data_IF_037260908453
#
_entry.id   IF_037260908453
#
_cell.length_a   1.000
_cell.length_b   1.000
_cell.length_c   1.000
_cell.angle_alpha   90.00
_cell.angle_beta   90.00
_cell.angle_gamma   90.00
#
_symmetry.space_group_name_H-M   'P 1'
#
loop_
_entity.id
_entity.type
_entity.pdbx_description
1 polymer ?
#
# COMPACT_ATOMS: atom_id res chain seq x y z
N UNK A 1 -11.89 -9.99 19.20
CA UNK A 1 -13.27 -9.37 18.48
C UNK A 1 -12.63 -7.93 18.35
N UNK A 2 -13.04 -7.68 17.56
CA UNK A 2 -12.70 -6.42 16.28
C UNK A 2 -14.28 -6.12 15.58
N UNK A 3 -15.21 -5.48 16.35
CA UNK A 3 -16.47 -5.20 15.99
C UNK A 3 -16.57 -4.10 15.93
N UNK A 4 -17.64 -3.48 15.34
CA UNK A 4 -18.50 -2.65 15.49
C UNK A 4 -18.47 -1.97 16.21
N UNK A 5 -19.11 -0.41 16.99
CA UNK A 5 -18.96 0.03 18.13
C UNK A 5 -20.44 -0.51 19.11
N UNK A 6 -21.62 -0.42 18.05
CA UNK A 6 -22.48 -1.06 18.19
C UNK A 6 -22.81 -2.66 18.49
N UNK A 7 -22.23 -3.47 18.48
CA UNK A 7 -21.68 -4.96 18.73
C UNK A 7 -21.32 -4.49 20.16
N UNK A 8 -20.27 -4.00 19.86
CA UNK A 8 -19.44 -4.33 21.40
C UNK A 8 -20.43 -3.50 22.80
N UNK A 9 -20.89 -2.29 22.30
CA UNK A 9 -21.93 -1.88 23.37
C UNK A 9 -23.33 -2.90 23.74
N UNK A 10 -23.85 -3.80 22.81
CA UNK A 10 -24.68 -3.98 23.06
C UNK A 10 -24.44 -5.51 24.07
N UNK A 11 -22.87 -5.67 23.82
CA UNK A 11 -22.33 -7.02 24.19
C UNK A 11 -22.16 -6.63 26.03
N UNK A 12 -21.24 -5.29 26.13
CA UNK A 12 -21.21 -4.63 27.73
C UNK A 12 -22.56 -4.38 28.56
N UNK A 13 -23.82 -4.04 27.62
CA UNK A 13 -25.00 -4.24 28.09
C UNK A 13 -26.12 -5.07 28.51
N UNK A 14 -25.12 -6.40 27.63
CA UNK A 14 -25.92 -7.64 28.45
C UNK A 14 -25.41 -7.99 29.86
N UNK A 15 -24.44 -7.33 30.16
CA UNK A 15 -23.66 -8.09 32.01
C UNK A 15 -23.54 -6.35 32.65
N UNK A 16 -23.30 -5.21 32.37
CA UNK A 16 -23.11 -4.52 32.69
C UNK A 16 -24.21 -3.20 32.67
N UNK A 17 -23.97 -2.07 33.60
CA UNK A 17 -24.66 -1.23 33.34
C UNK A 17 -23.31 0.08 33.28
N UNK A 18 -22.50 0.33 32.36
CA UNK A 18 -21.37 1.56 32.22
C UNK A 18 -21.80 2.94 32.64
N UNK A 19 -22.13 3.80 32.46
CA UNK A 19 -21.83 5.01 32.32
C UNK A 19 -21.24 5.73 31.26
N UNK A 20 -21.63 6.18 30.47
CA UNK A 20 -21.01 6.87 28.92
C UNK A 20 -19.80 5.50 28.46
N UNK A 21 -20.76 3.87 28.55
CA UNK A 21 -20.42 3.13 27.73
C UNK A 21 -19.63 3.72 26.32
N UNK A 22 -20.35 3.79 25.80
CA UNK A 22 -20.14 4.41 24.26
C UNK A 22 -18.80 5.20 23.77
N UNK A 23 -18.80 6.24 24.85
CA UNK A 23 -17.31 7.02 24.61
C UNK A 23 -16.03 5.94 25.05
N UNK A 24 -16.16 5.05 26.13
CA UNK A 24 -15.21 4.23 25.80
C UNK A 24 -15.07 3.25 24.95
N UNK A 25 -16.03 2.77 24.50
CA UNK A 25 -16.16 1.41 23.56
C UNK A 25 -15.20 2.42 22.36
N UNK A 26 -15.72 3.82 21.83
CA UNK A 26 -15.11 4.56 20.63
C UNK A 26 -13.38 4.70 21.33
N UNK A 27 -13.17 5.07 22.78
CA UNK A 27 -11.61 5.24 22.81
C UNK A 27 -11.05 4.15 22.61
N UNK A 28 -11.31 2.96 23.14
CA UNK A 28 -10.61 1.91 22.91
C UNK A 28 -10.33 1.40 21.47
N UNK A 29 -11.52 1.22 20.43
CA UNK A 29 -11.30 1.24 19.13
C UNK A 29 -10.64 2.23 18.80
N UNK A 30 -10.54 3.60 18.71
CA UNK A 30 -9.91 4.53 18.41
C UNK A 30 -8.23 4.18 18.69
N UNK A 31 -7.75 3.63 19.64
CA UNK A 31 -5.96 2.54 19.81
C UNK A 31 -6.03 1.39 19.34
N UNK A 32 -7.07 0.86 19.25
CA UNK A 32 -6.68 -0.52 18.47
C UNK A 32 -6.10 -0.23 17.30
N UNK A 33 -4.83 -1.41 16.58
CA UNK A 33 -4.12 -1.04 16.06
C UNK A 33 -4.83 -1.90 14.77
N UNK A 34 -5.47 -3.00 14.92
CA UNK A 34 -6.23 -3.37 14.47
C UNK A 34 -7.47 -3.36 13.78
N UNK A 35 -7.96 -2.50 14.55
CA UNK A 35 -9.46 -1.58 14.32
C UNK A 35 -8.85 -0.26 13.25
N UNK A 36 -8.10 0.85 13.28
CA UNK A 36 -7.72 1.22 12.93
C UNK A 36 -7.14 0.80 11.41
N UNK A 37 -6.72 -0.32 11.38
CA UNK A 37 -6.00 -0.93 9.78
C UNK A 37 -7.52 -1.41 9.11
N UNK A 38 -8.58 -1.95 9.83
CA UNK A 38 -9.98 -2.63 8.89
C UNK A 38 -10.53 -0.80 9.03
N UNK A 39 -10.40 0.06 9.55
CA UNK A 39 -10.95 0.99 9.15
C UNK A 39 -10.06 2.14 8.01
N UNK A 40 -9.03 1.70 7.57
CA UNK A 40 -8.32 2.64 6.99
C UNK A 40 -8.67 3.16 5.04
N UNK A 41 -9.32 4.06 5.55
CA UNK A 41 -9.62 4.77 3.79
C UNK A 41 -8.29 4.21 3.00
N UNK A 42 -8.62 4.17 1.60
CA UNK A 42 -7.67 4.01 0.47
C UNK A 42 -6.90 6.08 0.29
N UNK A 43 -5.57 5.81 0.61
CA UNK A 43 -5.09 6.66 0.90
C UNK A 43 -5.18 7.65 -0.83
N UNK A 44 -5.86 7.97 -0.95
CA UNK A 44 -6.03 9.38 -2.69
C UNK A 44 -4.12 9.83 -2.54
N UNK A 45 -3.39 8.98 -2.88
CA UNK A 45 -2.09 10.09 -2.74
C UNK A 45 -2.14 10.67 -4.63
N UNK A 46 -2.18 12.41 -4.23
CA UNK A 46 -2.13 12.82 -5.79
C UNK A 46 -0.98 12.25 -6.48
N UNK A 47 -1.16 12.15 -7.86
CA UNK A 47 -0.52 11.68 -9.20
C UNK A 47 1.01 13.01 -8.81
N UNK A 48 2.02 12.76 -8.38
CA UNK A 48 3.16 13.48 -8.62
C UNK A 48 3.44 13.92 -10.00
N UNK A 49 3.72 15.07 -10.44
CA UNK A 49 4.11 15.17 -12.25
C UNK A 49 4.95 14.35 -12.00
N UNK A 50 5.00 13.74 -13.52
CA UNK A 50 5.85 12.67 -14.20
C UNK A 50 7.22 13.66 -14.57
N UNK A 51 8.13 12.88 -14.37
CA UNK A 51 9.68 13.70 -15.16
C UNK A 51 9.44 14.20 -16.15
N UNK A 52 9.97 15.32 -16.27
CA UNK A 52 10.56 15.61 -18.10
C UNK A 52 10.72 14.71 -19.12
N UNK A 53 11.54 13.61 -18.23
CA UNK A 53 12.66 13.22 -19.22
C UNK A 53 11.25 11.56 -19.76
N UNK A 54 9.89 11.47 -18.55
CA UNK A 54 9.13 10.65 -19.03
C UNK A 54 8.01 11.09 -20.02
N UNK A 55 7.92 12.43 -20.14
CA UNK A 55 7.07 13.59 -20.84
C UNK A 55 7.17 14.11 -22.11
N UNK A 56 8.43 14.42 -22.04
CA UNK A 56 9.17 14.66 -23.70
C UNK A 56 9.72 14.05 -24.51
N UNK A 57 9.40 14.75 -25.96
CA UNK A 57 9.74 13.60 -27.12
C UNK A 57 11.43 14.06 -26.81
N UNK A 58 11.69 12.83 -27.17
CA UNK A 58 13.07 12.91 -27.48
C UNK A 58 13.74 11.81 -28.34
N UNK A 59 14.82 12.38 -29.20
CA UNK A 59 15.27 11.25 -30.01
C UNK A 59 15.11 9.70 -29.45
N UNK A 60 15.83 8.79 -30.64
CA UNK A 60 15.65 6.99 -30.51
C UNK A 60 17.14 7.36 -29.31
N UNK A 61 16.96 6.30 -28.36
CA UNK A 61 17.83 6.04 -26.95
C UNK A 61 18.49 7.35 -26.39
N UNK A 62 17.76 8.50 -26.55
CA UNK A 62 18.15 9.80 -25.60
C UNK A 62 17.94 9.56 -24.54
N UNK A 63 16.73 9.09 -23.97
CA UNK A 63 16.00 8.62 -22.28
C UNK A 63 16.23 7.34 -22.51
N UNK A 64 16.96 6.70 -21.79
CA UNK A 64 16.84 5.32 -21.66
C UNK A 64 16.50 4.57 -19.92
N UNK A 65 15.82 3.81 -19.59
CA UNK A 65 15.65 2.69 -18.51
C UNK A 65 16.53 1.71 -18.47
N UNK A 66 16.95 1.66 -17.61
CA UNK A 66 17.78 0.09 -16.98
C UNK A 66 16.86 -0.52 -15.94
N UNK A 67 16.52 -1.92 -16.43
CA UNK A 67 16.04 -2.93 -15.23
C UNK A 67 16.79 -3.92 -15.08
N UNK A 68 16.64 -4.47 -13.75
CA UNK A 68 16.94 -6.01 -13.64
C UNK A 68 15.84 -6.84 -13.18
N UNK A 69 15.88 -7.83 -13.96
CA UNK A 69 14.85 -8.99 -13.09
C UNK A 69 15.83 -9.58 -11.83
N UNK A 70 14.72 -10.49 -11.19
CA UNK A 70 15.41 -11.10 -10.06
C UNK A 70 16.56 -11.93 -10.94
N UNK A 71 17.31 -12.61 -10.11
CA UNK A 71 18.36 -13.33 -10.05
C UNK A 71 17.96 -14.49 -10.51
N UNK A 72 18.52 -15.22 -11.77
CA UNK A 72 18.27 -16.78 -12.25
C UNK A 72 19.22 -17.60 -11.97
N UNK A 73 19.20 -18.56 -11.70
CA UNK A 73 20.41 -19.55 -10.99
C UNK A 73 20.50 -20.59 -12.09
N UNK A 74 21.85 -20.46 -13.43
CA UNK A 74 21.92 -21.27 -14.05
C UNK A 74 21.62 -23.48 -13.66
N UNK A 75 22.12 -24.12 -14.60
CA UNK A 75 21.96 -25.36 -14.22
C UNK A 75 23.67 -25.54 -13.58
N UNK A 76 24.78 -24.92 -14.12
CA UNK A 76 26.06 -24.53 -13.32
C UNK A 76 25.71 -24.32 -12.05
N UNK A 77 24.48 -23.82 -11.12
CA UNK A 77 24.15 -23.29 -10.01
C UNK A 77 24.99 -21.40 -9.87
N UNK A 78 25.04 -21.18 -11.14
CA UNK A 78 25.72 -19.81 -11.32
C UNK A 78 24.69 -18.62 -10.99
N UNK A 79 24.84 -17.79 -10.40
CA UNK A 79 23.41 -16.16 -10.74
C UNK A 79 23.84 -15.50 -11.81
N UNK A 80 22.93 -15.42 -12.35
CA UNK A 80 22.65 -14.57 -13.44
C UNK A 80 21.79 -13.82 -13.32
N UNK A 81 22.02 -12.77 -14.58
CA UNK A 81 20.55 -11.37 -14.27
C UNK A 81 20.43 -11.51 -15.49
N UNK A 82 19.33 -10.97 -15.29
CA UNK A 82 18.54 -10.07 -17.05
C UNK A 82 18.79 -8.95 -17.25
N UNK A 83 18.98 -8.11 -17.25
CA UNK A 83 19.33 -6.93 -18.07
C UNK A 83 18.37 -6.26 -19.21
N UNK A 84 17.40 -5.48 -19.00
CA UNK A 84 16.51 -4.80 -19.62
C UNK A 84 17.09 -3.47 -19.75
N UNK A 85 17.22 -3.00 -21.41
CA UNK A 85 17.55 -1.74 -21.62
C UNK A 85 16.22 -1.54 -22.41
N UNK A 86 15.79 -0.41 -21.93
CA UNK A 86 14.59 0.44 -22.75
C UNK A 86 14.71 1.80 -23.29
N UNK A 87 14.12 2.08 -24.06
CA UNK A 87 13.91 3.55 -24.64
C UNK A 87 12.77 4.24 -24.56
N UNK A 88 12.63 5.66 -23.89
CA UNK A 88 11.18 5.82 -23.80
C UNK A 88 10.51 6.18 -24.58
N UNK A 89 11.19 6.15 -25.95
CA UNK A 89 10.16 6.33 -27.13
C UNK A 89 9.58 5.41 -27.42
N UNK A 90 9.70 4.46 -27.06
CA UNK A 90 8.83 2.67 -27.79
C UNK A 90 8.20 2.77 -26.68
N UNK A 91 7.70 2.80 -25.33
CA UNK A 91 6.68 3.51 -24.22
C UNK A 91 5.81 3.46 -24.85
N UNK A 92 4.82 2.80 -25.56
CA UNK A 92 3.48 3.14 -25.48
C UNK A 92 2.63 2.66 -23.77
#
# INVERSE_FOLDING_TARGET
MHADSSILLARLREKFWISRAKRLVKQVLSECVICKRYKAKHVEVPFAPLPRDRVTQTKIFEVTGVDYADPLYLKSKAKAWIVLFTCAVYRN
#
